data_IF_554800655320
#
_entry.id   IF_554800655320
#
_cell.length_a   1.000
_cell.length_b   1.000
_cell.length_c   1.000
_cell.angle_alpha   90.00
_cell.angle_beta   90.00
_cell.angle_gamma   90.00
#
_symmetry.space_group_name_H-M   'P 1'
#
loop_
_entity.id
_entity.type
_entity.pdbx_description
1 polymer ?
#
# COMPACT_ATOMS: atom_id res chain seq x y z
N UNK A 1 -56.61 -54.12 25.55
CA UNK A 1 -55.31 -54.65 24.49
C UNK A 1 -54.37 -53.64 23.41
N UNK A 2 -55.22 -52.15 23.57
CA UNK A 2 -54.74 -51.17 22.54
C UNK A 2 -53.68 -50.01 23.55
N UNK A 3 -53.72 -50.44 25.07
CA UNK A 3 -52.72 -49.51 25.70
C UNK A 3 -51.76 -50.13 26.24
N UNK A 4 -51.54 -51.57 26.09
CA UNK A 4 -49.87 -52.19 26.21
C UNK A 4 -48.91 -52.18 25.16
N UNK A 5 -49.28 -51.88 23.93
CA UNK A 5 -49.08 -51.25 22.57
C UNK A 5 -48.32 -50.47 22.37
N UNK A 6 -49.18 -49.61 22.88
CA UNK A 6 -48.71 -48.06 22.79
C UNK A 6 -47.17 -47.51 24.07
N UNK A 7 -47.24 -48.04 24.97
CA UNK A 7 -46.35 -48.51 26.35
C UNK A 7 -44.54 -49.04 25.26
N UNK A 8 -44.98 -50.01 24.98
CA UNK A 8 -43.66 -50.48 24.39
C UNK A 8 -43.11 -50.05 22.81
N UNK A 9 -44.13 -49.11 22.39
CA UNK A 9 -43.32 -48.71 21.07
C UNK A 9 -42.16 -46.67 21.81
N UNK A 10 -43.25 -46.39 23.14
CA UNK A 10 -42.65 -45.10 23.56
C UNK A 10 -41.19 -45.87 24.03
N UNK A 11 -41.11 -46.65 25.28
CA UNK A 11 -39.84 -47.12 24.90
C UNK A 11 -38.95 -47.57 24.23
N UNK A 12 -39.27 -48.17 23.08
CA UNK A 12 -38.47 -48.63 22.16
C UNK A 12 -37.96 -46.96 21.50
N UNK A 13 -38.74 -46.08 21.32
CA UNK A 13 -38.22 -44.60 20.85
C UNK A 13 -36.94 -44.15 21.37
N UNK A 14 -37.60 -43.94 22.68
CA UNK A 14 -36.47 -43.61 24.04
C UNK A 14 -35.11 -44.08 23.67
N UNK A 15 -35.07 -45.77 23.65
CA UNK A 15 -33.52 -46.08 23.25
C UNK A 15 -32.94 -45.95 22.39
N UNK A 16 -33.33 -46.00 20.76
CA UNK A 16 -32.97 -45.33 19.53
C UNK A 16 -32.67 -43.87 19.53
N UNK A 17 -33.40 -43.03 20.68
CA UNK A 17 -33.22 -41.08 20.59
C UNK A 17 -32.16 -41.54 21.59
N UNK A 18 -31.71 -42.27 23.01
CA UNK A 18 -30.46 -41.99 23.67
C UNK A 18 -28.99 -42.43 23.04
N UNK A 19 -29.20 -43.85 22.26
CA UNK A 19 -28.41 -44.69 21.47
C UNK A 19 -27.59 -43.51 20.70
N UNK A 20 -28.22 -42.78 19.52
CA UNK A 20 -28.28 -41.99 18.33
C UNK A 20 -27.42 -40.22 19.35
N UNK A 21 -28.16 -40.22 20.19
CA UNK A 21 -27.53 -39.02 21.18
C UNK A 21 -26.11 -39.09 21.56
N UNK A 22 -25.64 -40.52 22.27
CA UNK A 22 -24.12 -40.93 21.98
C UNK A 22 -23.12 -40.66 21.47
N UNK A 23 -23.76 -41.48 20.44
CA UNK A 23 -23.03 -42.04 18.85
C UNK A 23 -22.59 -39.85 18.43
N UNK A 24 -23.17 -39.64 18.75
CA UNK A 24 -23.14 -37.87 18.41
C UNK A 24 -22.59 -37.05 18.89
N UNK A 25 -22.29 -37.32 20.26
CA UNK A 25 -21.39 -37.06 21.42
C UNK A 25 -19.73 -36.99 21.25
N UNK A 26 -19.79 -37.73 20.79
CA UNK A 26 -18.33 -38.96 20.54
C UNK A 26 -17.81 -38.83 19.07
N UNK A 27 -18.30 -38.26 18.06
CA UNK A 27 -18.16 -37.97 17.00
C UNK A 27 -17.69 -36.12 16.80
N UNK A 28 -18.25 -35.48 17.79
CA UNK A 28 -18.03 -34.18 18.01
C UNK A 28 -16.55 -34.15 18.66
N UNK A 29 -16.76 -34.54 19.67
CA UNK A 29 -15.25 -34.06 20.60
C UNK A 29 -14.53 -35.09 19.50
N UNK A 30 -14.63 -35.91 18.97
CA UNK A 30 -13.30 -36.40 17.87
C UNK A 30 -13.14 -35.12 16.36
N UNK A 31 -13.81 -34.19 16.35
CA UNK A 31 -13.66 -33.62 15.34
C UNK A 31 -13.18 -32.57 15.82
N UNK A 32 -13.26 -32.02 17.08
CA UNK A 32 -13.11 -30.94 17.68
C UNK A 32 -11.44 -31.01 18.30
N UNK A 33 -10.97 -32.53 18.50
CA UNK A 33 -9.80 -32.87 18.59
C UNK A 33 -9.09 -32.50 17.35
N UNK A 34 -9.50 -32.80 16.29
CA UNK A 34 -8.39 -32.86 14.96
C UNK A 34 -8.89 -31.04 14.17
N UNK A 35 -9.95 -30.78 14.69
CA UNK A 35 -9.88 -29.45 13.87
C UNK A 35 -8.59 -28.57 15.06
N UNK A 36 -8.32 -28.98 16.52
CA UNK A 36 -7.14 -28.21 17.29
C UNK A 36 -6.03 -28.59 16.92
N UNK A 37 -5.98 -29.82 15.91
CA UNK A 37 -4.63 -30.02 15.90
C UNK A 37 -4.04 -29.66 14.76
N UNK A 38 -5.11 -29.10 13.61
CA UNK A 38 -5.13 -28.75 12.61
C UNK A 38 -4.90 -26.86 12.62
N UNK A 39 -5.14 -26.50 13.52
CA UNK A 39 -5.47 -24.73 13.61
C UNK A 39 -4.41 -24.72 14.26
N UNK A 40 -3.46 -25.16 15.42
CA UNK A 40 -2.17 -25.29 15.96
C UNK A 40 -0.91 -25.13 15.01
N UNK A 41 -0.79 -26.45 13.56
CA UNK A 41 0.20 -26.31 12.90
C UNK A 41 0.21 -25.24 11.57
N UNK A 42 -0.87 -24.64 11.47
CA UNK A 42 -0.44 -23.54 10.15
C UNK A 42 -0.61 -22.29 9.99
N UNK A 43 -0.42 -21.75 11.46
CA UNK A 43 -0.15 -20.15 11.95
C UNK A 43 1.29 -19.79 11.52
N UNK A 44 0.77 -18.70 10.51
CA UNK A 44 1.85 -18.78 9.47
C UNK A 44 2.53 -17.94 10.59
N UNK A 45 3.99 -17.92 11.08
CA UNK A 45 5.05 -16.74 12.27
C UNK A 45 4.50 -15.54 11.60
N UNK A 46 3.28 -14.98 11.96
CA UNK A 46 3.06 -13.22 11.63
C UNK A 46 4.16 -12.62 12.37
N UNK A 47 5.42 -12.36 11.94
CA UNK A 47 5.92 -11.17 12.42
C UNK A 47 4.90 -10.23 12.48
N UNK A 48 5.48 -9.64 14.07
CA UNK A 48 4.81 -8.51 14.49
C UNK A 48 4.48 -7.29 13.68
N UNK A 49 2.97 -6.95 13.13
CA UNK A 49 2.87 -6.41 11.75
C UNK A 49 3.22 -4.70 12.68
N UNK A 50 4.02 -4.32 11.78
CA UNK A 50 4.80 -3.13 12.05
C UNK A 50 3.55 -2.14 11.73
N UNK A 51 2.89 -1.34 13.57
CA UNK A 51 1.69 -0.77 13.73
C UNK A 51 2.35 0.40 13.02
N UNK A 52 1.95 1.09 12.17
CA UNK A 52 2.53 2.85 11.12
C UNK A 52 1.24 3.49 11.56
N UNK A 53 2.07 4.55 12.79
CA UNK A 53 0.91 5.75 13.28
C UNK A 53 1.10 6.63 12.35
N UNK A 54 -0.77 7.17 12.41
CA UNK A 54 -0.91 8.49 11.58
C UNK A 54 -0.08 9.98 11.78
N UNK A 55 0.52 9.96 11.24
CA UNK A 55 1.52 11.35 11.38
C UNK A 55 0.94 12.94 10.69
N UNK A 56 -0.01 13.46 11.60
CA UNK A 56 -0.34 14.69 10.99
C UNK A 56 0.03 15.71 11.62
N UNK A 57 -0.02 17.10 10.95
CA UNK A 57 -0.07 18.16 12.15
C UNK A 57 -1.03 19.01 12.79
N UNK A 58 -0.99 19.80 13.28
CA UNK A 58 -2.20 20.77 13.73
C UNK A 58 -3.05 20.96 13.35
N UNK A 59 -2.53 20.90 12.28
CA UNK A 59 -3.55 21.97 11.06
C UNK A 59 -4.01 20.98 9.86
N UNK A 60 -3.99 19.72 10.65
CA UNK A 60 -4.99 18.36 9.45
C UNK A 60 -3.68 17.81 8.63
N UNK A 61 -2.52 18.59 7.88
CA UNK A 61 -1.92 18.18 6.94
C UNK A 61 -0.86 17.14 7.20
N UNK A 62 -0.63 16.14 6.50
CA UNK A 62 0.45 15.47 6.92
C UNK A 62 1.73 15.61 5.61
N UNK A 63 2.88 15.87 5.94
CA UNK A 63 3.75 16.34 5.54
C UNK A 63 5.24 15.29 4.95
N UNK A 64 5.54 15.24 4.12
CA UNK A 64 6.89 14.44 3.49
C UNK A 64 7.72 14.90 2.52
N UNK A 65 8.72 14.52 2.39
CA UNK A 65 10.12 14.80 1.49
C UNK A 65 10.18 13.76 0.35
N UNK A 66 10.16 14.22 -0.89
CA UNK A 66 10.65 13.06 -1.77
C UNK A 66 11.90 13.64 -2.48
N UNK A 67 12.62 12.99 -2.95
CA UNK A 67 13.89 13.12 -3.80
C UNK A 67 14.25 12.60 -5.27
N UNK A 68 14.36 12.77 -6.04
CA UNK A 68 15.05 12.35 -7.00
C UNK A 68 16.07 12.94 -8.06
N UNK A 69 17.06 12.06 -8.02
CA UNK A 69 18.60 12.78 -8.74
C UNK A 69 18.77 13.66 -8.22
N UNK A 70 19.05 15.48 -8.44
CA UNK A 70 19.19 16.52 -7.91
C UNK A 70 17.58 17.29 -7.48
N UNK A 71 16.34 16.94 -7.73
CA UNK A 71 15.57 17.66 -7.29
C UNK A 71 14.88 16.92 -5.89
N UNK A 72 14.40 18.20 -4.70
CA UNK A 72 14.22 18.13 -3.35
C UNK A 72 12.29 18.25 -3.75
N UNK A 73 11.31 17.37 -3.18
CA UNK A 73 10.27 18.06 -3.18
C UNK A 73 10.04 18.00 -1.68
N UNK A 74 9.15 19.03 -0.65
CA UNK A 74 8.42 19.13 0.38
C UNK A 74 6.92 19.29 -0.55
N UNK A 75 6.06 18.09 0.73
CA UNK A 75 5.09 17.92 -0.01
C UNK A 75 3.75 17.67 1.47
N UNK A 76 3.23 18.65 1.40
CA UNK A 76 1.54 18.61 2.48
C UNK A 76 0.65 18.33 1.82
N UNK A 77 -0.05 17.32 2.07
CA UNK A 77 -1.58 16.80 1.87
C UNK A 77 -2.48 17.32 2.95
N UNK A 78 -3.21 17.46 2.51
CA UNK A 78 -4.49 17.76 3.44
C UNK A 78 -6.05 17.22 2.74
N UNK A 79 -7.33 16.62 3.43
CA UNK A 79 -8.49 16.52 2.59
C UNK A 79 -8.90 17.59 2.10
N UNK A 80 -9.43 17.75 1.31
CA UNK A 80 -10.27 18.86 0.46
C UNK A 80 -10.69 18.08 -1.27
N UNK A 81 -10.80 19.15 -2.35
CA UNK A 81 -11.22 19.27 -3.65
C UNK A 81 -10.56 18.67 -4.43
N UNK A 82 -8.98 17.81 -4.19
CA UNK A 82 -8.22 17.62 -5.16
C UNK A 82 -7.27 18.60 -6.13
N UNK A 83 -7.21 19.83 -5.29
CA UNK A 83 -6.42 20.98 -5.74
C UNK A 83 -4.73 20.86 -5.39
N UNK A 84 -4.48 21.12 -6.40
CA UNK A 84 -3.43 20.79 -6.52
C UNK A 84 -2.29 21.99 -7.19
N UNK A 85 -1.50 22.14 -6.00
CA UNK A 85 -0.62 23.64 -6.37
C UNK A 85 0.77 23.18 -6.35
N UNK A 86 2.36 23.58 -7.02
CA UNK A 86 3.34 23.64 -7.09
C UNK A 86 3.89 24.72 -7.52
N UNK A 87 5.05 25.21 -6.25
CA UNK A 87 5.41 26.69 -6.14
C UNK A 87 4.73 27.44 -6.71
N UNK A 88 3.68 27.64 -5.56
CA UNK A 88 3.23 28.65 -5.95
C UNK A 88 1.89 28.80 -7.04
N UNK A 89 2.07 27.89 -8.10
CA UNK A 89 1.36 27.90 -9.41
C UNK A 89 0.24 26.71 -9.57
N UNK A 90 -0.04 26.89 -10.64
CA UNK A 90 -1.31 26.03 -10.67
C UNK A 90 -0.28 24.37 -11.23
N UNK A 91 -0.94 23.57 -11.39
CA UNK A 91 -0.51 22.35 -11.58
C UNK A 91 -0.22 21.75 -13.09
N UNK A 92 -0.74 22.30 -13.91
CA UNK A 92 -1.11 22.17 -15.17
C UNK A 92 -0.16 23.15 -15.58
N UNK A 93 -0.17 24.67 -15.34
CA UNK A 93 0.86 25.39 -15.58
C UNK A 93 2.34 25.25 -15.01
N UNK A 94 2.50 24.51 -14.06
CA UNK A 94 3.88 24.12 -13.84
C UNK A 94 4.58 23.16 -14.42
N UNK A 95 3.50 22.16 -14.61
CA UNK A 95 3.75 21.00 -15.19
C UNK A 95 3.26 20.79 -17.04
N UNK A 96 3.42 21.64 -17.65
CA UNK A 96 2.81 21.36 -19.20
C UNK A 96 2.67 20.07 -19.64
N UNK A 97 3.79 19.26 -19.83
CA UNK A 97 3.69 18.01 -19.84
C UNK A 97 2.84 17.26 -19.49
N UNK A 98 1.84 16.07 -20.48
CA UNK A 98 0.79 15.54 -19.91
C UNK A 98 1.76 14.18 -19.19
N UNK A 99 2.68 13.90 -19.13
CA UNK A 99 3.09 12.77 -18.91
C UNK A 99 3.68 12.59 -17.66
N UNK A 100 4.14 14.12 -17.34
CA UNK A 100 4.79 14.76 -16.00
C UNK A 100 3.70 14.46 -14.91
N UNK A 101 2.30 14.95 -15.53
CA UNK A 101 1.33 15.18 -14.63
C UNK A 101 0.72 13.39 -14.29
N UNK A 102 0.88 12.74 -14.80
CA UNK A 102 0.00 11.39 -14.79
C UNK A 102 1.50 10.76 -13.80
N UNK A 103 3.07 10.85 -14.08
CA UNK A 103 3.43 10.57 -12.97
C UNK A 103 3.53 10.92 -12.01
N UNK A 104 2.91 12.71 -11.16
CA UNK A 104 2.77 12.72 -9.88
C UNK A 104 1.28 12.04 -9.52
N UNK A 105 0.48 11.96 -10.46
CA UNK A 105 -1.05 11.36 -10.17
C UNK A 105 -0.78 10.01 -9.64
N UNK A 106 -0.25 9.06 -10.29
CA UNK A 106 0.24 7.60 -10.05
C UNK A 106 0.47 7.33 -8.38
N UNK A 107 0.53 7.68 -7.57
CA UNK A 107 0.59 7.37 -5.90
C UNK A 107 -1.39 7.33 -5.77
N UNK A 108 -1.82 8.56 -6.54
CA UNK A 108 -3.47 8.48 -5.60
C UNK A 108 -4.16 8.09 -6.65
N UNK A 109 -3.84 7.40 -7.90
CA UNK A 109 -4.18 6.55 -8.95
C UNK A 109 -4.59 4.76 -7.93
N UNK A 110 -3.42 4.39 -7.34
CA UNK A 110 -2.76 3.19 -6.64
C UNK A 110 -3.39 3.09 -5.30
N UNK A 111 -3.93 4.24 -4.39
CA UNK A 111 -4.69 4.34 -3.88
C UNK A 111 -6.21 4.39 -3.58
N UNK A 112 -6.72 4.47 -4.90
CA UNK A 112 -7.99 5.55 -5.21
C UNK A 112 -8.15 6.50 -4.60
N UNK A 113 -6.99 7.31 -4.40
CA UNK A 113 -7.85 8.80 -3.20
C UNK A 113 -7.81 10.04 -4.39
N UNK A 114 -7.67 9.94 -5.68
CA UNK A 114 -8.18 10.98 -6.58
C UNK A 114 -9.11 11.71 -6.36
N UNK A 115 -8.64 12.94 -6.61
CA UNK A 115 -9.39 14.02 -5.89
C UNK A 115 -9.60 14.24 -4.20
N UNK A 116 -9.48 13.55 -3.75
CA UNK A 116 -9.99 13.55 -2.32
C UNK A 116 -8.99 14.52 -1.47
N UNK A 117 -7.58 14.92 -1.92
CA UNK A 117 -6.81 15.25 -0.95
C UNK A 117 -6.37 16.45 -1.55
N UNK A 118 -5.88 17.73 -1.36
CA UNK A 118 -5.22 19.29 -1.64
C UNK A 118 -4.04 18.73 -1.41
N UNK A 119 -3.33 19.55 -2.59
CA UNK A 119 -1.52 18.78 -2.71
C UNK A 119 -1.10 20.05 -2.67
N UNK A 120 -0.31 20.56 -1.83
CA UNK A 120 0.83 21.93 -1.67
C UNK A 120 2.23 21.02 -1.90
N UNK A 121 2.75 21.26 -2.68
CA UNK A 121 4.77 21.37 -3.00
C UNK A 121 5.14 22.84 -3.43
N UNK A 122 6.52 22.65 -2.75
CA UNK A 122 7.02 23.11 -2.97
C UNK A 122 8.53 22.37 -3.65
N UNK A 123 9.18 22.74 -4.43
CA UNK A 123 10.03 21.74 -5.22
C UNK A 123 11.40 23.06 -5.57
N UNK A 124 12.57 21.69 -5.32
CA UNK A 124 13.68 22.75 -5.80
C UNK A 124 14.63 22.38 -6.36
N UNK A 125 15.74 22.34 -7.39
CA UNK A 125 16.70 22.00 -8.25
C UNK A 125 16.33 20.82 -9.16
N UNK A 126 17.13 20.56 -10.08
CA UNK A 126 17.28 19.32 -11.09
C UNK A 126 16.38 19.92 -11.99
N UNK A 127 15.62 19.47 -13.13
CA UNK A 127 14.79 19.61 -14.23
C UNK A 127 13.43 19.00 -13.88
N UNK A 128 12.35 19.32 -14.63
CA UNK A 128 10.92 18.89 -14.63
C UNK A 128 10.51 17.77 -14.29
N UNK A 129 11.37 16.84 -15.18
CA UNK A 129 11.48 15.29 -15.08
C UNK A 129 11.87 14.98 -13.82
N UNK A 130 12.35 15.54 -13.18
CA UNK A 130 13.31 14.70 -11.54
C UNK A 130 12.50 15.43 -11.11
N UNK A 131 12.11 16.97 -10.87
CA UNK A 131 10.93 17.58 -9.96
C UNK A 131 9.54 16.54 -10.10
N UNK A 132 8.87 16.29 -10.91
CA UNK A 132 8.08 14.96 -10.81
C UNK A 132 8.33 14.01 -10.13
N UNK A 133 9.33 13.38 -10.83
CA UNK A 133 9.54 12.21 -9.89
C UNK A 133 9.46 12.56 -8.31
N UNK A 134 10.14 13.57 -8.06
CA UNK A 134 10.43 13.78 -6.30
C UNK A 134 8.92 14.00 -5.27
N UNK A 135 8.44 14.89 -6.68
CA UNK A 135 6.72 14.73 -6.19
C UNK A 135 6.29 13.93 -5.79
N UNK A 136 6.29 12.31 -6.84
CA UNK A 136 5.76 11.30 -6.62
C UNK A 136 6.00 10.21 -5.17
N UNK A 137 7.51 10.79 -4.81
CA UNK A 137 7.78 10.01 -4.12
C UNK A 137 7.26 10.64 -2.99
N UNK A 138 7.87 12.04 -2.69
CA UNK A 138 7.28 12.85 -1.35
C UNK A 138 5.69 12.62 -1.29
N UNK A 139 4.58 12.56 -2.21
CA UNK A 139 3.23 12.27 -2.17
C UNK A 139 3.12 10.93 -1.75
N UNK A 140 3.69 10.20 -2.27
CA UNK A 140 3.59 8.36 -1.99
C UNK A 140 4.27 8.44 -0.35
N UNK A 141 4.91 9.29 0.50
CA UNK A 141 5.52 9.40 1.76
C UNK A 141 4.15 10.12 2.77
N UNK A 142 3.85 11.07 1.84
CA UNK A 142 2.45 12.07 2.54
C UNK A 142 1.60 11.01 3.32
N UNK A 143 1.00 10.14 1.96
CA UNK A 143 0.22 9.14 1.73
C UNK A 143 0.09 8.33 2.77
N UNK A 144 0.88 7.40 3.06
CA UNK A 144 1.43 6.97 3.74
C UNK A 144 1.28 7.20 5.20
N UNK A 145 1.94 8.25 5.59
CA UNK A 145 2.02 8.81 7.30
C UNK A 145 0.42 9.44 7.46
N UNK A 146 -1.21 9.82 6.29
CA UNK A 146 -1.74 10.04 6.83
C UNK A 146 -2.76 9.14 6.66
N UNK A 147 -2.58 7.79 6.02
CA UNK A 147 -3.70 6.49 5.88
C UNK A 147 -2.38 5.32 5.79
N UNK A 148 -1.79 5.20 7.07
CA UNK A 148 -0.67 3.77 6.81
C UNK A 148 -1.77 2.59 6.15
N UNK A 149 -2.44 2.17 6.09
CA UNK A 149 -3.22 0.74 5.06
C UNK A 149 -2.60 1.36 4.33
N UNK A 150 -2.62 2.44 3.48
CA UNK A 150 -2.38 2.10 2.05
C UNK A 150 -0.64 1.87 1.84
N UNK A 151 0.03 1.54 2.71
CA UNK A 151 1.34 1.00 2.58
C UNK A 151 1.55 -0.29 1.38
N UNK A 152 0.19 -1.72 1.59
CA UNK A 152 0.67 -2.37 0.57
C UNK A 152 0.53 -1.78 -0.82
N UNK A 153 -0.32 -1.33 -1.27
CA UNK A 153 -0.75 -0.78 -2.69
C UNK A 153 0.39 0.09 -2.89
N UNK A 154 0.78 0.92 -2.30
CA UNK A 154 2.32 1.95 -2.56
C UNK A 154 3.40 1.21 -2.73
N UNK A 155 3.70 0.44 -2.03
CA UNK A 155 4.99 -0.54 -2.02
C UNK A 155 5.15 -1.39 -2.80
N UNK A 156 3.74 -2.25 -3.75
CA UNK A 156 3.66 -2.68 -4.69
C UNK A 156 3.79 -2.00 -5.76
N UNK A 157 3.46 -0.78 -6.11
CA UNK A 157 3.81 0.16 -6.66
C UNK A 157 5.30 1.09 -7.34
N UNK A 158 5.93 0.41 -6.25
CA UNK A 158 7.57 0.93 -6.09
C UNK A 158 7.43 2.15 -5.87
N UNK A 159 6.67 2.90 -5.50
CA UNK A 159 6.54 4.85 -5.29
C UNK A 159 7.34 4.93 -3.88
N UNK A 160 7.15 4.08 -2.69
CA UNK A 160 8.17 4.12 -1.52
C UNK A 160 9.73 3.99 -1.34
N UNK A 161 9.97 3.75 -2.35
CA UNK A 161 11.75 3.42 -2.93
C UNK A 161 11.87 4.49 -3.46
N UNK A 162 13.15 5.37 -2.58
CA UNK A 162 14.08 6.20 -4.14
C UNK A 162 14.28 5.56 -5.03
N UNK A 163 14.42 6.42 -6.01
CA UNK A 163 15.42 6.41 -7.70
C UNK A 163 16.39 5.94 -7.36
N UNK A 164 17.34 5.55 -7.27
CA UNK A 164 18.62 6.33 -6.93
C UNK A 164 19.84 6.37 -8.48
N UNK A 165 18.93 6.43 -9.08
CA UNK A 165 19.62 6.91 -10.48
C UNK A 165 19.82 8.26 -11.14
N UNK A 166 21.41 8.35 -10.74
CA UNK A 166 22.21 9.81 -10.95
C UNK A 166 22.74 10.16 -12.10
N UNK A 167 22.82 11.37 -12.77
CA UNK A 167 24.15 11.89 -14.14
C UNK A 167 24.98 11.18 -13.86
N UNK A 168 25.97 10.42 -14.62
CA UNK A 168 26.93 9.66 -14.08
C UNK A 168 28.17 10.89 -14.87
N UNK A 169 29.26 10.77 -13.64
CA UNK A 169 30.05 11.85 -14.18
C UNK A 169 30.97 12.23 -15.54
N UNK A 170 30.93 13.29 -16.06
CA UNK A 170 32.06 13.50 -17.27
C UNK A 170 33.18 12.45 -16.78
N UNK A 171 33.75 11.96 -17.28
CA UNK A 171 35.38 11.53 -17.25
C UNK A 171 36.37 12.10 -18.32
N UNK A 172 37.90 11.85 -17.59
CA UNK A 172 38.64 12.66 -18.60
C UNK A 172 38.68 11.82 -19.75
N UNK A 173 39.61 12.53 -20.45
CA UNK A 173 39.57 12.07 -21.94
C UNK A 173 38.38 11.57 -23.10
N UNK A 174 37.36 11.72 -22.37
CA UNK A 174 35.68 11.54 -23.04
C UNK A 174 34.92 12.78 -23.27
N UNK A 175 34.20 12.65 -24.46
CA UNK A 175 33.18 13.87 -24.55
C UNK A 175 32.25 14.08 -23.20
N UNK A 176 31.62 12.86 -22.78
CA UNK A 176 30.79 12.77 -21.96
C UNK A 176 31.33 11.45 -21.00
N UNK A 177 30.30 11.26 -20.00
CA UNK A 177 30.39 10.19 -19.08
C UNK A 177 31.47 8.50 -20.06
N UNK A 178 30.43 8.56 -21.03
CA UNK A 178 30.90 7.03 -21.59
C UNK A 178 30.49 7.50 -23.14
N UNK A 179 30.49 8.52 -23.83
CA UNK A 179 31.02 9.44 -25.16
C UNK A 179 31.93 9.45 -25.44
N UNK A 180 32.96 8.20 -26.45
CA UNK A 180 34.32 8.72 -26.79
C UNK A 180 34.32 9.97 -27.97
N UNK A 181 35.68 10.81 -27.90
CA UNK A 181 35.66 11.80 -29.18
C UNK A 181 35.78 11.18 -30.43
N UNK A 182 35.09 11.16 -31.59
CA UNK A 182 35.08 10.80 -32.65
C UNK A 182 36.68 10.34 -32.88
N UNK A 183 36.75 9.79 -33.98
CA UNK A 183 38.08 9.39 -34.23
C UNK A 183 38.26 9.82 -35.72
N UNK A 184 39.51 10.24 -36.08
CA UNK A 184 39.35 11.42 -37.56
C UNK A 184 40.29 10.69 -38.25
N UNK A 185 40.13 9.90 -39.33
CA UNK A 185 41.08 9.37 -40.49
C UNK A 185 41.57 10.49 -41.23
N UNK A 186 42.87 10.49 -41.27
CA UNK A 186 43.67 11.34 -42.08
C UNK A 186 44.75 10.39 -42.71
#
# INVERSE_FOLDING_TARGET
PKSQKLMTLHSKTQKIQGGLNMAAENNLDVLDAENQEIISNDLPNTEPAVIYEKKVDDLGRAYATGKRKNAVARVWIKLGSGKVTVNEKEFEVFFARPVLRMIVQQPLDATDNRGSFDIYCTVSGGGLSGQAGAIRHGLSKALLNFEPHNRAALKAGGFLTRDSRVVERKKYGRAKARKSFQFSKR
#
